data_IF_114491138771
#
_entry.id   IF_114491138771
#
_cell.length_a   1.000
_cell.length_b   1.000
_cell.length_c   1.000
_cell.angle_alpha   90.00
_cell.angle_beta   90.00
_cell.angle_gamma   90.00
#
_symmetry.space_group_name_H-M   'P 1'
#
loop_
_entity.id
_entity.type
_entity.pdbx_description
1 polymer ?
#
# COMPACT_ATOMS: atom_id res chain seq x y z
N UNK A 1 26.76 11.08 -16.63
CA UNK A 1 25.66 10.97 -17.86
C UNK A 1 24.27 11.35 -17.25
N UNK A 2 23.61 12.43 -17.13
CA UNK A 2 22.01 12.27 -16.42
C UNK A 2 21.21 11.81 -17.40
N UNK A 3 20.86 10.66 -17.99
CA UNK A 3 19.41 10.66 -18.99
C UNK A 3 18.40 11.26 -17.86
N UNK A 4 18.15 12.78 -18.54
CA UNK A 4 16.94 12.90 -18.54
C UNK A 4 15.70 12.15 -19.11
N UNK A 5 14.60 11.70 -17.89
CA UNK A 5 13.65 11.10 -18.52
C UNK A 5 12.93 12.77 -19.12
N UNK A 6 12.66 12.50 -21.07
CA UNK A 6 12.17 13.17 -21.31
C UNK A 6 10.13 12.79 -20.96
N UNK A 7 9.76 13.84 -19.86
CA UNK A 7 7.90 13.74 -19.60
C UNK A 7 7.53 14.84 -20.75
N UNK A 8 6.76 14.23 -21.74
CA UNK A 8 6.53 14.52 -22.79
C UNK A 8 5.48 15.15 -22.01
N UNK A 9 5.18 16.54 -21.78
CA UNK A 9 3.87 17.50 -21.19
C UNK A 9 2.57 17.21 -22.50
N UNK A 10 2.15 16.34 -22.67
CA UNK A 10 0.80 15.82 -22.95
C UNK A 10 0.01 16.75 -22.47
N UNK A 11 -0.80 18.45 -22.66
CA UNK A 11 -2.14 18.73 -22.00
C UNK A 11 -2.64 18.24 -21.88
N UNK A 12 -3.09 18.17 -20.08
CA UNK A 12 -4.10 17.55 -19.96
C UNK A 12 -5.81 17.99 -20.89
N UNK A 13 -6.04 16.74 -21.57
CA UNK A 13 -7.24 17.10 -22.43
C UNK A 13 -8.53 17.22 -20.94
N UNK A 14 -9.01 18.50 -21.16
CA UNK A 14 -10.49 18.80 -20.05
C UNK A 14 -11.25 17.48 -20.27
N UNK A 15 -11.28 17.14 -19.04
CA UNK A 15 -12.68 15.62 -18.85
C UNK A 15 -13.59 17.13 -18.58
N UNK A 16 -15.09 15.49 -20.23
CA UNK A 16 -16.25 16.62 -19.61
C UNK A 16 -16.42 16.35 -18.11
N UNK A 17 -17.32 17.87 -17.86
CA UNK A 17 -18.17 17.52 -16.34
C UNK A 17 -19.27 16.48 -16.28
N UNK A 18 -19.29 15.38 -16.24
CA UNK A 18 -20.67 14.67 -16.35
C UNK A 18 -20.69 14.57 -14.63
N UNK A 19 -21.43 14.59 -14.06
CA UNK A 19 -21.86 15.16 -12.83
C UNK A 19 -22.99 13.32 -12.54
N UNK A 20 -21.99 12.01 -13.13
CA UNK A 20 -22.49 11.22 -12.64
C UNK A 20 -22.48 11.09 -11.41
N UNK A 21 -23.52 11.37 -10.85
CA UNK A 21 -23.38 10.87 -9.11
C UNK A 21 -23.69 9.06 -9.31
N UNK A 22 -22.31 8.69 -8.54
CA UNK A 22 -22.01 7.56 -8.71
C UNK A 22 -23.12 6.95 -7.21
N UNK A 23 -24.03 6.91 -7.15
CA UNK A 23 -25.08 6.19 -6.74
C UNK A 23 -24.26 5.10 -5.73
N UNK A 24 -24.25 5.32 -4.80
CA UNK A 24 -23.23 4.17 -3.47
C UNK A 24 -22.07 4.56 -2.93
N UNK A 25 -21.30 5.37 -3.03
CA UNK A 25 -20.44 6.04 -2.65
C UNK A 25 -20.84 7.34 -1.71
N UNK A 26 -21.09 7.41 -1.18
CA UNK A 26 -21.69 8.58 0.14
C UNK A 26 -20.14 9.36 0.40
N UNK A 27 -19.61 10.88 -0.12
CA UNK A 27 -18.84 11.26 0.67
C UNK A 27 -18.77 10.36 2.58
N UNK A 28 -17.70 9.97 3.17
CA UNK A 28 -17.82 9.40 4.50
C UNK A 28 -18.41 10.91 5.45
N UNK A 29 -19.61 9.70 5.47
CA UNK A 29 -20.36 10.57 6.95
C UNK A 29 -19.93 10.45 7.94
N UNK A 30 -19.11 10.86 8.46
CA UNK A 30 -18.42 11.09 10.48
C UNK A 30 -19.46 10.86 11.10
N UNK A 31 -21.11 11.60 11.01
CA UNK A 31 -22.30 11.74 11.43
C UNK A 31 -22.46 10.29 12.05
N UNK A 32 -22.10 9.29 10.99
CA UNK A 32 -23.00 7.75 11.53
C UNK A 32 -21.49 6.88 12.15
N UNK A 33 -20.43 7.25 12.62
CA UNK A 33 -19.65 6.86 13.09
C UNK A 33 -19.65 7.44 14.82
N UNK A 34 -20.77 7.71 15.03
CA UNK A 34 -21.12 8.18 16.28
C UNK A 34 -20.16 7.20 17.21
N UNK A 35 -18.90 7.67 17.99
CA UNK A 35 -18.62 7.63 19.41
C UNK A 35 -17.23 8.92 18.97
N UNK A 36 -16.87 9.70 18.15
CA UNK A 36 -15.81 10.13 18.22
C UNK A 36 -17.02 11.31 19.32
N UNK A 37 -16.17 11.48 20.44
CA UNK A 37 -16.32 12.95 21.68
C UNK A 37 -15.92 13.64 20.94
N UNK A 38 -16.74 14.69 20.21
CA UNK A 38 -15.99 16.14 20.04
C UNK A 38 -15.24 16.19 21.46
N UNK A 39 -14.07 16.04 21.56
CA UNK A 39 -13.01 16.63 21.99
C UNK A 39 -13.42 18.22 21.58
N UNK A 40 -14.15 18.80 22.10
CA UNK A 40 -14.39 20.56 21.93
C UNK A 40 -12.98 21.04 21.25
N UNK A 41 -13.29 22.19 20.83
CA UNK A 41 -12.24 22.98 19.81
C UNK A 41 -11.42 22.54 20.29
N UNK A 42 -9.75 22.34 20.25
CA UNK A 42 -8.71 22.82 20.66
C UNK A 42 -8.50 23.85 21.23
N UNK A 43 -8.60 23.84 22.58
CA UNK A 43 -8.52 25.05 23.26
C UNK A 43 -7.16 25.67 22.69
N UNK A 44 -6.81 27.22 22.11
CA UNK A 44 -5.79 27.44 21.67
C UNK A 44 -4.55 26.67 22.45
N UNK A 45 -4.46 25.46 22.03
CA UNK A 45 -3.23 24.13 22.36
C UNK A 45 -2.42 25.42 21.76
N UNK A 46 -1.29 25.02 22.52
CA UNK A 46 0.03 25.52 22.72
C UNK A 46 0.28 25.68 21.06
N UNK A 47 1.31 26.77 20.51
CA UNK A 47 0.87 26.69 19.36
C UNK A 47 2.09 25.59 18.34
N UNK A 48 1.37 24.46 17.81
CA UNK A 48 2.04 23.35 17.41
C UNK A 48 3.32 24.15 17.00
N UNK A 49 4.54 24.05 17.24
CA UNK A 49 5.68 24.73 17.04
C UNK A 49 5.86 24.59 15.54
N UNK A 50 5.91 25.92 14.73
CA UNK A 50 5.72 25.79 13.21
C UNK A 50 7.33 25.13 12.71
N UNK A 51 6.58 24.12 11.85
CA UNK A 51 7.77 23.32 11.39
C UNK A 51 8.72 23.95 10.91
N UNK A 52 9.19 24.98 11.11
CA UNK A 52 10.44 26.03 11.19
C UNK A 52 11.53 26.10 12.28
N UNK A 53 11.21 24.35 12.71
CA UNK A 53 12.40 23.82 13.65
C UNK A 53 13.63 24.23 12.66
N UNK A 54 14.50 24.82 13.76
CA UNK A 54 15.70 24.65 13.07
C UNK A 54 16.26 23.70 11.79
N UNK A 55 17.33 24.26 10.88
CA UNK A 55 17.96 22.76 9.64
C UNK A 55 18.31 21.75 10.80
N UNK A 56 18.69 22.00 11.79
CA UNK A 56 19.52 20.76 12.32
C UNK A 56 18.30 19.79 13.37
N UNK A 57 17.38 20.03 13.65
CA UNK A 57 16.28 19.73 13.88
C UNK A 57 15.64 18.93 13.19
N UNK A 58 15.34 19.44 11.28
CA UNK A 58 15.01 18.88 10.45
C UNK A 58 15.85 17.90 9.74
N UNK A 59 17.17 18.12 10.03
CA UNK A 59 18.09 16.92 9.30
C UNK A 59 17.96 15.47 10.77
N UNK A 60 18.13 15.94 11.90
CA UNK A 60 17.87 15.19 13.16
C UNK A 60 16.65 14.32 12.81
N UNK A 61 15.90 14.63 12.34
CA UNK A 61 14.47 14.13 12.72
C UNK A 61 14.08 13.09 11.05
N UNK A 62 15.11 13.53 9.99
CA UNK A 62 14.96 13.01 8.85
C UNK A 62 16.34 11.60 8.80
N UNK A 63 17.10 12.21 9.93
CA UNK A 63 17.84 11.12 10.01
C UNK A 63 17.73 9.63 10.67
N UNK A 64 16.51 10.44 11.98
CA UNK A 64 15.54 9.49 12.54
C UNK A 64 14.80 8.42 11.61
N UNK A 65 13.83 8.99 10.79
CA UNK A 65 13.28 8.56 10.07
C UNK A 65 14.18 7.23 9.02
N UNK A 66 14.95 7.72 8.33
CA UNK A 66 16.22 6.68 7.83
C UNK A 66 16.54 5.17 8.50
N UNK A 67 16.87 5.68 9.37
CA UNK A 67 16.68 4.76 10.97
C UNK A 67 16.06 4.36 11.26
N UNK A 68 14.62 4.48 10.90
CA UNK A 68 13.33 3.21 10.98
C UNK A 68 13.18 2.43 9.80
N UNK A 69 13.30 3.31 8.76
CA UNK A 69 12.72 2.40 7.54
C UNK A 69 14.62 1.62 7.75
N UNK A 70 15.30 1.35 7.84
CA UNK A 70 16.88 0.78 7.33
C UNK A 70 16.59 -0.48 8.65
N UNK A 71 15.91 0.03 9.79
CA UNK A 71 15.67 -1.13 11.33
C UNK A 71 15.21 -1.91 10.28
N UNK A 72 13.83 -1.63 10.16
CA UNK A 72 12.88 -2.46 8.86
C UNK A 72 13.22 -3.52 8.24
N UNK A 73 14.19 -2.78 7.33
CA UNK A 73 14.81 -3.31 6.04
C UNK A 73 15.53 -4.66 6.32
N UNK A 74 16.25 -4.35 7.53
CA UNK A 74 17.46 -4.99 8.08
C UNK A 74 16.51 -6.22 9.15
N UNK A 75 15.33 -5.64 9.64
CA UNK A 75 14.53 -6.73 10.37
C UNK A 75 13.90 -7.75 8.97
N UNK A 76 13.43 -6.87 7.96
CA UNK A 76 12.70 -7.86 6.87
C UNK A 76 13.32 -8.79 5.57
N UNK A 77 14.65 -8.60 6.34
CA UNK A 77 15.94 -9.24 5.40
C UNK A 77 16.13 -8.91 4.14
N UNK A 78 15.54 -7.40 4.17
CA UNK A 78 16.21 -6.91 2.83
C UNK A 78 17.47 -6.11 2.54
N UNK A 79 17.85 -5.61 1.31
CA UNK A 79 19.15 -5.00 1.52
C UNK A 79 18.64 -3.66 2.19
N UNK A 80 20.12 -3.52 2.95
CA UNK A 80 20.28 -2.11 3.76
C UNK A 80 20.89 -1.09 2.66
N UNK A 81 20.36 -0.28 2.13
CA UNK A 81 20.97 -0.02 0.60
C UNK A 81 20.47 1.70 0.81
N UNK A 82 19.30 1.87 1.64
CA UNK A 82 18.66 3.16 1.77
C UNK A 82 19.35 3.77 2.32
N UNK A 83 19.32 5.02 2.29
CA UNK A 83 19.73 6.50 2.95
C UNK A 83 18.94 7.44 2.95
N UNK A 84 19.21 9.20 2.98
CA UNK A 84 18.95 10.11 2.63
C UNK A 84 18.36 10.53 1.64
N UNK A 85 19.36 10.54 0.50
CA UNK A 85 19.54 10.36 -0.90
C UNK A 85 17.81 10.21 -1.51
N UNK A 86 17.30 8.46 -0.99
CA UNK A 86 15.99 7.75 -1.25
C UNK A 86 15.41 8.64 -0.85
N UNK A 87 15.28 8.96 0.24
CA UNK A 87 13.96 9.81 0.87
C UNK A 87 13.93 11.40 0.11
N UNK A 88 15.47 11.96 -0.15
CA UNK A 88 14.82 12.97 -1.17
C UNK A 88 14.21 12.40 -2.50
N UNK A 89 14.58 11.76 -3.01
CA UNK A 89 13.94 11.13 -4.17
C UNK A 89 12.98 10.98 -4.25
N UNK A 90 12.12 10.00 -3.21
CA UNK A 90 10.87 10.25 -2.42
C UNK A 90 9.78 11.15 -2.75
N UNK A 91 10.31 12.10 -1.84
CA UNK A 91 9.68 12.96 -1.62
C UNK A 91 10.07 14.23 -3.06
N UNK A 92 10.82 13.88 -4.17
CA UNK A 92 10.72 14.64 -5.22
C UNK A 92 9.34 13.66 -6.34
N UNK A 93 9.68 12.41 -6.01
CA UNK A 93 8.26 11.52 -6.60
C UNK A 93 6.87 11.81 -5.98
N UNK A 94 6.71 11.82 -4.95
CA UNK A 94 5.53 12.40 -4.32
C UNK A 94 5.11 13.60 -4.77
N UNK A 95 5.68 14.70 -4.85
CA UNK A 95 5.29 15.72 -5.38
C UNK A 95 5.02 16.28 -7.27
N UNK A 96 5.22 15.33 -7.50
CA UNK A 96 4.78 15.00 -9.29
C UNK A 96 3.74 13.85 -8.98
N UNK A 97 3.37 13.28 -8.32
CA UNK A 97 2.39 11.78 -8.03
C UNK A 97 1.05 12.57 -8.55
N UNK A 98 0.47 12.11 -9.49
CA UNK A 98 -0.98 13.15 -10.81
C UNK A 98 -2.02 12.31 -9.30
N UNK A 99 -1.70 11.30 -8.37
CA UNK A 99 -2.79 10.90 -7.74
C UNK A 99 -2.73 11.31 -6.17
N UNK A 100 -2.12 12.38 -5.86
CA UNK A 100 -1.64 13.08 -4.49
C UNK A 100 -2.32 14.19 -4.55
N UNK A 101 -2.86 14.18 -3.41
CA UNK A 101 -4.30 14.97 -2.88
C UNK A 101 -5.77 14.69 -3.23
N UNK A 102 -6.25 13.21 -4.23
CA UNK A 102 -7.00 13.22 -4.28
C UNK A 102 -7.98 12.31 -2.84
N UNK A 103 -8.92 12.13 -2.98
CA UNK A 103 -10.09 11.55 -1.86
C UNK A 103 -9.45 10.28 -2.39
N UNK A 104 -9.40 9.43 -1.29
CA UNK A 104 -9.09 7.57 -1.34
C UNK A 104 -8.06 7.67 -2.21
N UNK A 105 -7.06 7.52 -1.96
CA UNK A 105 -5.80 6.57 -2.33
C UNK A 105 -4.86 5.67 -1.59
N UNK A 106 -4.11 5.48 -2.17
CA UNK A 106 -2.71 4.57 -1.00
C UNK A 106 -2.55 5.64 0.12
N UNK A 107 -2.69 4.98 0.94
CA UNK A 107 -2.03 5.99 2.18
C UNK A 107 -0.37 6.91 1.79
N UNK A 108 -0.01 7.63 1.95
CA UNK A 108 1.30 8.41 1.60
C UNK A 108 2.87 7.75 2.39
N UNK A 109 1.95 7.30 3.41
CA UNK A 109 3.51 6.65 4.55
C UNK A 109 3.42 5.09 3.82
N UNK A 110 2.34 4.51 3.29
CA UNK A 110 2.79 3.13 2.53
C UNK A 110 3.62 3.67 1.21
N UNK A 111 2.99 4.69 0.32
CA UNK A 111 4.01 4.59 -1.33
C UNK A 111 5.42 5.16 -0.74
N UNK A 112 5.68 5.42 0.57
CA UNK A 112 7.03 5.90 0.86
C UNK A 112 7.61 4.35 1.06
N UNK A 113 6.73 3.36 1.87
CA UNK A 113 7.91 1.96 2.13
C UNK A 113 7.97 1.21 0.94
N UNK A 114 6.67 1.48 -0.23
CA UNK A 114 6.71 0.54 -1.47
C UNK A 114 7.93 1.20 -2.42
N UNK A 115 8.07 2.55 -2.27
CA UNK A 115 9.23 3.40 -3.13
C UNK A 115 10.65 2.36 -2.54
N UNK A 116 10.50 2.87 -1.23
CA UNK A 116 11.77 2.30 -0.31
C UNK A 116 12.37 0.56 -0.74
N UNK A 117 10.99 -0.42 -0.28
CA UNK A 117 11.19 -1.93 -0.61
C UNK A 117 11.67 -1.73 -2.29
N UNK A 118 10.96 -1.20 -3.28
CA UNK A 118 11.67 -1.70 -5.11
C UNK A 118 12.83 -0.72 -5.21
N UNK A 119 13.51 0.35 -4.32
CA UNK A 119 14.71 0.87 -4.99
C UNK A 119 15.99 -0.15 -3.54
N UNK A 120 15.53 -0.95 -2.45
CA UNK A 120 16.21 -1.78 -1.82
C UNK A 120 16.62 -3.24 -3.00
N UNK A 121 14.86 -3.88 -3.20
CA UNK A 121 15.47 -5.22 -3.90
C UNK A 121 15.58 -4.69 -5.43
N UNK A 122 15.74 -4.07 -5.76
CA UNK A 122 15.88 -3.45 -7.30
C UNK A 122 15.47 -4.82 -8.56
N UNK A 123 13.85 -5.07 -7.95
CA UNK A 123 13.20 -6.08 -9.06
C UNK A 123 13.41 -6.26 -10.25
N UNK A 124 13.41 -7.17 -11.33
CA UNK A 124 12.97 -7.42 -12.28
C UNK A 124 11.47 -7.00 -13.17
N UNK A 125 10.95 -7.51 -12.27
CA UNK A 125 9.81 -7.44 -12.67
C UNK A 125 8.80 -7.17 -10.61
N UNK A 126 8.04 -5.80 -11.12
CA UNK A 126 6.85 -5.90 -10.29
C UNK A 126 5.94 -5.93 -10.91
N UNK A 127 4.46 -6.55 -9.65
CA UNK A 127 3.44 -7.02 -10.27
C UNK A 127 2.60 -6.07 -9.20
N UNK A 128 1.58 -5.28 -9.70
CA UNK A 128 0.51 -4.31 -8.65
C UNK A 128 -0.68 -5.02 -9.34
N UNK A 129 -1.65 -5.43 -7.89
CA UNK A 129 -2.80 -5.75 -8.14
C UNK A 129 -3.80 -4.54 -7.34
N UNK A 130 -4.85 -4.43 -7.97
CA UNK A 130 -5.23 -3.25 -7.07
C UNK A 130 -4.75 -1.77 -7.47
N UNK A 131 -5.09 -1.30 -8.27
CA UNK A 131 -4.68 -0.35 -9.28
C UNK A 131 -4.87 1.14 -8.74
N UNK A 132 -6.03 1.19 -8.88
CA UNK A 132 -7.56 2.27 -8.60
C UNK A 132 -7.19 3.37 -9.26
N UNK A 133 -6.49 4.09 -8.35
CA UNK A 133 -5.97 5.58 -9.08
C UNK A 133 -4.65 5.78 -9.55
N UNK A 134 -3.79 4.69 -9.19
CA UNK A 134 -2.47 4.27 -9.54
C UNK A 134 -1.41 5.15 -9.11
N UNK A 135 -2.28 5.45 -7.59
CA UNK A 135 -0.43 6.43 -6.53
C UNK A 135 0.14 5.85 -6.58
N UNK A 136 0.35 4.29 -5.79
CA UNK A 136 1.19 3.02 -5.99
C UNK A 136 1.79 2.85 -6.59
N UNK A 137 1.33 2.68 -8.01
CA UNK A 137 1.97 2.05 -9.38
C UNK A 137 2.80 3.44 -10.22
N UNK A 138 2.46 4.80 -9.52
CA UNK A 138 3.26 6.23 -10.27
C UNK A 138 4.65 5.71 -9.19
N UNK A 139 4.38 5.68 -7.73
CA UNK A 139 5.62 5.70 -6.83
C UNK A 139 6.46 4.52 -6.99
N UNK A 140 6.16 3.04 -7.27
CA UNK A 140 7.06 2.12 -7.64
C UNK A 140 7.57 2.06 -8.91
N UNK A 141 6.96 2.70 -10.02
CA UNK A 141 7.55 3.08 -11.15
C UNK A 141 8.29 3.98 -11.33
N UNK A 142 8.38 4.68 -10.48
CA UNK A 142 9.51 5.89 -10.39
C UNK A 142 10.78 5.38 -9.47
N UNK A 143 10.47 4.81 -8.56
CA UNK A 143 11.52 3.84 -7.42
C UNK A 143 12.44 3.36 -8.72
N UNK A 144 12.32 2.51 -9.41
CA UNK A 144 13.07 2.13 -10.53
C UNK A 144 12.75 1.48 -11.40
N UNK A 145 13.44 2.71 -12.21
CA UNK A 145 13.08 2.58 -13.96
C UNK A 145 13.42 1.43 -14.83
N UNK A 146 14.48 0.52 -14.57
CA UNK A 146 14.36 -0.78 -15.06
C UNK A 146 13.81 -1.60 -15.07
N UNK A 147 12.48 -2.15 -13.56
CA UNK A 147 11.70 -2.91 -14.07
C UNK A 147 10.87 -3.31 -15.43
N UNK A 148 10.25 -4.03 -15.29
CA UNK A 148 9.03 -4.58 -16.12
C UNK A 148 8.11 -4.56 -14.94
N UNK A 149 7.33 -3.38 -15.46
CA UNK A 149 5.57 -3.81 -14.03
C UNK A 149 4.50 -3.88 -15.09
N UNK A 150 3.82 -4.67 -14.02
CA UNK A 150 2.30 -5.42 -14.79
C UNK A 150 1.97 -4.24 -13.59
N UNK A 151 0.77 -4.51 -14.02
CA UNK A 151 -0.74 -3.41 -13.39
C UNK A 151 -1.64 -4.05 -13.52
N UNK A 152 -2.31 -4.64 -12.84
CA UNK A 152 -3.89 -5.46 -12.79
C UNK A 152 -4.64 -4.64 -11.67
N UNK A 153 -6.06 -4.49 -12.71
CA UNK A 153 -7.31 -4.24 -12.34
C UNK A 153 -8.34 -4.33 -12.82
N UNK A 154 -9.28 -4.56 -12.21
CA UNK A 154 -10.89 -4.89 -12.55
C UNK A 154 -11.84 -3.63 -13.51
N UNK A 155 -11.24 -2.50 -13.48
CA UNK A 155 -11.59 -1.39 -13.74
C UNK A 155 -10.40 -0.05 -13.73
N UNK A 156 -10.09 0.42 -14.81
CA UNK A 156 -9.30 1.31 -14.88
C UNK A 156 -9.73 2.41 -15.27
N UNK A 157 -10.98 2.62 -15.56
CA UNK A 157 -11.74 3.92 -15.38
C UNK A 157 -11.40 5.45 -14.37
N UNK A 158 -10.48 4.99 -13.35
CA UNK A 158 -10.04 5.66 -12.13
C UNK A 158 -8.94 6.17 -12.33
N UNK A 159 -8.32 5.29 -13.47
CA UNK A 159 -6.83 5.85 -13.22
C UNK A 159 -6.23 7.25 -14.10
N UNK A 160 -5.68 8.11 -13.00
CA UNK A 160 -5.17 9.76 -13.21
C UNK A 160 -4.04 9.28 -14.29
N UNK A 161 -3.24 8.16 -14.36
CA UNK A 161 -2.08 7.99 -15.11
C UNK A 161 -1.54 6.69 -15.95
N UNK A 162 -1.76 6.78 -17.37
CA UNK A 162 -0.98 5.57 -18.05
C UNK A 162 0.43 5.84 -18.18
N UNK A 163 1.54 5.03 -17.76
CA UNK A 163 2.74 5.09 -18.54
C UNK A 163 2.78 4.04 -19.32
N UNK A 164 3.67 4.38 -20.60
CA UNK A 164 3.98 3.49 -21.84
C UNK A 164 4.72 2.56 -21.29
N UNK A 165 5.13 2.30 -20.87
CA UNK A 165 6.53 1.31 -20.07
C UNK A 165 5.36 0.41 -18.83
N UNK A 166 4.42 0.40 -18.63
CA UNK A 166 3.46 -0.49 -18.02
C UNK A 166 2.72 -1.32 -18.71
N UNK A 167 2.77 -2.59 -18.21
CA UNK A 167 1.67 -3.37 -18.93
C UNK A 167 0.33 -3.57 -18.40
N UNK A 168 -0.64 -2.76 -18.75
CA UNK A 168 -2.12 -2.76 -18.01
C UNK A 168 -3.02 -4.13 -18.27
N UNK A 169 -3.27 -4.68 -17.39
CA UNK A 169 -4.18 -5.91 -17.90
C UNK A 169 -5.38 -5.68 -16.46
N UNK A 170 -6.35 -5.52 -17.95
CA UNK A 170 -8.09 -5.27 -17.24
C UNK A 170 -8.50 -6.70 -16.92
N UNK A 171 -8.62 -7.26 -15.53
CA UNK A 171 -8.68 -8.49 -14.99
C UNK A 171 -7.83 -8.89 -13.99
N UNK A 172 -8.25 -9.50 -12.78
CA UNK A 172 -7.36 -10.41 -12.21
C UNK A 172 -6.46 -10.83 -11.92
N UNK A 173 -5.33 -10.63 -11.57
CA UNK A 173 -4.28 -10.98 -11.23
C UNK A 173 -4.45 -12.55 -11.22
N UNK A 174 -4.96 -13.24 -10.66
CA UNK A 174 -5.33 -14.84 -10.17
C UNK A 174 -5.49 -15.41 -11.27
N UNK A 175 -5.92 -14.58 -12.59
CA UNK A 175 -6.00 -15.16 -13.79
C UNK A 175 -4.99 -15.34 -14.99
N UNK A 176 -3.72 -15.01 -14.44
CA UNK A 176 -2.74 -14.14 -15.51
C UNK A 176 -1.67 -15.41 -15.20
N UNK A 177 -0.82 -15.35 -15.73
CA UNK A 177 0.51 -16.26 -15.94
C UNK A 177 2.37 -15.47 -16.02
N UNK A 178 1.74 -14.68 -15.04
CA UNK A 178 2.85 -13.62 -15.10
C UNK A 178 3.33 -14.11 -14.00
N UNK A 179 5.15 -14.55 -14.33
CA UNK A 179 6.23 -15.29 -13.27
C UNK A 179 7.20 -14.06 -12.78
N UNK A 180 7.79 -14.69 -11.49
CA UNK A 180 8.58 -14.03 -10.97
C UNK A 180 9.87 -14.18 -12.33
N UNK A 181 10.94 -13.52 -12.78
CA UNK A 181 12.04 -13.55 -13.71
C UNK A 181 12.87 -13.75 -12.47
N UNK A 182 13.41 -13.37 -11.25
CA UNK A 182 14.67 -13.18 -10.22
C UNK A 182 13.97 -13.31 -8.69
N UNK A 183 14.91 -13.68 -7.68
CA UNK A 183 14.95 -14.00 -6.69
C UNK A 183 14.17 -12.41 -5.84
N UNK A 184 14.50 -11.00 -6.50
CA UNK A 184 14.30 -9.93 -5.75
C UNK A 184 12.49 -9.20 -6.43
N UNK A 185 11.79 -10.27 -7.42
CA UNK A 185 10.99 -9.51 -8.06
C UNK A 185 9.51 -9.57 -6.66
N UNK A 186 8.87 -8.50 -7.02
CA UNK A 186 7.80 -8.02 -5.93
C UNK A 186 6.47 -7.91 -6.57
N UNK A 187 5.48 -8.39 -5.96
CA UNK A 187 3.86 -7.96 -6.07
C UNK A 187 3.61 -7.00 -4.53
N UNK A 188 3.00 -6.63 -4.96
CA UNK A 188 1.88 -5.37 -4.29
C UNK A 188 0.69 -5.75 -4.31
N UNK A 189 -0.10 -6.06 -3.31
CA UNK A 189 -1.80 -6.59 -3.36
C UNK A 189 -2.30 -5.68 -2.73
N UNK A 190 -3.16 -4.55 -3.49
CA UNK A 190 -4.21 -3.92 -2.33
C UNK A 190 -5.74 -3.78 -3.16
N UNK A 191 -6.06 -5.37 -3.68
CA UNK A 191 -7.32 -6.19 -4.47
C UNK A 191 -8.32 -6.64 -3.68
N UNK A 192 -8.64 -6.14 -2.72
CA UNK A 192 -9.13 -7.14 -1.79
C UNK A 192 -9.23 -8.60 -1.19
N UNK A 193 -8.69 -8.88 -2.40
CA UNK A 193 -8.88 -10.44 -2.00
C UNK A 193 -7.93 -11.11 -1.10
N UNK A 194 -8.34 -12.45 -0.59
CA UNK A 194 -8.17 -13.10 0.63
C UNK A 194 -6.54 -13.53 0.06
N UNK A 195 -5.90 -12.66 1.08
CA UNK A 195 -4.47 -12.60 1.33
C UNK A 195 -3.62 -13.76 1.30
N UNK A 196 -4.26 -14.99 2.06
CA UNK A 196 -3.82 -15.99 1.41
C UNK A 196 -3.65 -16.79 0.34
N UNK A 197 -4.42 -16.68 -0.96
CA UNK A 197 -4.92 -16.67 -2.03
C UNK A 197 -3.74 -16.10 -2.91
N UNK A 198 -3.42 -14.89 -2.13
CA UNK A 198 -2.31 -14.27 -3.10
C UNK A 198 -1.05 -14.51 -2.85
N UNK A 199 -0.73 -14.48 -1.64
CA UNK A 199 -0.04 -15.56 -0.85
C UNK A 199 0.22 -17.09 -1.43
N UNK A 200 -0.45 -17.76 -2.25
CA UNK A 200 -0.53 -19.10 -2.55
C UNK A 200 0.06 -18.73 -4.32
N UNK A 201 -0.80 -18.08 -4.67
CA UNK A 201 -0.56 -17.94 -6.00
C UNK A 201 0.77 -16.87 -6.61
N UNK A 202 1.38 -16.23 -5.69
CA UNK A 202 2.90 -15.85 -5.75
C UNK A 202 3.75 -16.55 -5.69
N UNK A 203 3.53 -17.74 -4.81
CA UNK A 203 4.63 -18.92 -4.39
C UNK A 203 4.53 -19.41 -5.90
N UNK A 204 3.24 -19.91 -6.40
CA UNK A 204 3.27 -20.67 -7.67
C UNK A 204 3.80 -20.55 -8.90
N UNK A 205 4.17 -18.72 -8.58
CA UNK A 205 4.65 -18.12 -9.73
C UNK A 205 5.95 -17.59 -9.53
N UNK A 206 6.79 -18.05 -8.36
CA UNK A 206 8.02 -18.15 -8.21
C UNK A 206 8.80 -16.70 -7.67
N UNK A 207 7.74 -15.90 -7.11
CA UNK A 207 7.97 -14.89 -6.30
C UNK A 207 8.24 -14.76 -4.93
N UNK A 208 8.83 -14.07 -4.46
CA UNK A 208 9.52 -14.09 -3.04
C UNK A 208 9.36 -13.15 -2.37
N UNK A 209 8.79 -12.17 -2.72
CA UNK A 209 8.64 -10.52 -1.80
C UNK A 209 7.47 -10.26 -1.95
N UNK A 210 6.50 -10.08 -1.45
CA UNK A 210 4.85 -9.16 -1.22
C UNK A 210 4.86 -8.01 -0.64
N UNK A 211 4.31 -7.02 -0.56
CA UNK A 211 3.57 -6.22 0.34
C UNK A 211 2.24 -6.69 0.05
N UNK A 212 1.35 -6.88 1.11
CA UNK A 212 -0.24 -7.10 1.18
C UNK A 212 -0.67 -5.67 2.00
N UNK A 213 -2.10 -5.19 1.06
CA UNK A 213 -2.52 -4.05 2.02
C UNK A 213 -3.75 -4.75 2.42
N UNK A 214 -4.41 -3.79 3.03
CA UNK A 214 -5.87 -4.30 3.70
C UNK A 214 -5.79 -5.17 4.43
N UNK A 215 -5.28 -5.55 5.37
CA UNK A 215 -4.80 -6.51 6.00
C UNK A 215 -4.81 -6.12 7.84
N UNK A 216 -6.19 -5.32 8.19
CA UNK A 216 -6.62 -4.81 9.12
C UNK A 216 -6.37 -6.41 10.18
N UNK A 217 -5.47 -5.76 11.69
CA UNK A 217 -6.39 -6.55 12.56
C UNK A 217 -7.55 -6.35 13.00
N UNK A 218 -8.02 -7.16 13.66
CA UNK A 218 -9.34 -7.64 14.15
C UNK A 218 -10.35 -6.69 14.58
N UNK A 219 -9.65 -5.47 15.06
CA UNK A 219 -9.76 -4.39 15.93
C UNK A 219 -10.28 -2.88 14.67
N UNK A 220 -9.67 -3.79 13.68
CA UNK A 220 -9.26 -2.21 12.43
C UNK A 220 -10.49 -3.09 11.44
N UNK A 221 -11.04 -3.99 11.21
CA UNK A 221 -11.92 -4.96 10.59
C UNK A 221 -13.03 -4.20 10.19
N UNK A 222 -13.13 -3.04 11.09
CA UNK A 222 -14.72 -2.52 11.11
C UNK A 222 -14.45 -1.31 10.04
N UNK A 223 -13.21 -0.87 9.21
CA UNK A 223 -13.07 0.40 8.94
C UNK A 223 -13.11 0.00 7.08
N UNK A 224 -13.35 -1.16 6.82
CA UNK A 224 -13.18 -1.88 5.54
C UNK A 224 -14.67 -2.65 5.58
N UNK A 225 -15.13 -2.42 4.02
CA UNK A 225 -16.23 -2.97 3.47
C UNK A 225 -15.91 -4.32 2.88
N UNK A 226 -14.75 -4.84 2.64
CA UNK A 226 -14.07 -5.55 1.58
C UNK A 226 -12.48 -6.16 2.03
N UNK A 227 -12.42 -6.35 3.64
CA UNK A 227 -11.39 -7.03 4.00
C UNK A 227 -10.92 -7.75 3.21
N UNK A 228 -9.28 -8.25 3.03
CA UNK A 228 -8.96 -9.26 2.40
C UNK A 228 -8.24 -10.48 3.41
N UNK A 229 -9.97 -11.28 4.26
CA UNK A 229 -9.70 -12.26 4.95
C UNK A 229 -9.87 -13.50 3.78
N UNK A 230 -9.33 -14.60 4.74
CA UNK A 230 -8.28 -14.01 5.57
C UNK A 230 -7.14 -13.53 5.43
N UNK A 231 -7.36 -12.85 6.65
CA UNK A 231 -6.06 -11.71 6.51
C UNK A 231 -4.24 -12.42 7.14
N UNK A 232 -3.23 -11.86 6.27
CA UNK A 232 -2.06 -12.71 6.66
C UNK A 232 -1.65 -12.63 8.29
N UNK A 233 -2.22 -11.46 8.74
CA UNK A 233 -2.00 -11.01 10.26
C UNK A 233 -2.83 -12.27 11.11
N UNK A 234 -3.94 -12.94 10.59
CA UNK A 234 -4.75 -13.86 10.81
C UNK A 234 -4.05 -15.22 11.34
N UNK A 235 -3.60 -15.12 10.02
CA UNK A 235 -2.88 -17.12 10.16
C UNK A 235 -1.46 -16.89 10.62
N UNK A 236 -0.79 -15.23 10.86
CA UNK A 236 0.34 -15.66 11.10
C UNK A 236 0.09 -15.81 13.00
N UNK A 237 -0.81 -15.20 13.51
CA UNK A 237 -1.29 -14.80 15.01
C UNK A 237 -1.48 -16.56 15.15
N UNK A 238 -1.76 -17.35 14.79
CA UNK A 238 -1.81 -18.74 15.23
C UNK A 238 -3.38 -18.66 15.83
N UNK A 239 -4.57 -17.24 15.95
CA UNK A 239 -5.24 -17.81 17.13
C UNK A 239 -6.56 -17.83 16.33
N UNK A 240 -6.48 -17.98 15.21
CA UNK A 240 -7.82 -18.51 14.95
C UNK A 240 -8.08 -20.14 14.24
N UNK A 241 -9.30 -20.87 14.89
CA UNK A 241 -9.62 -21.76 14.25
C UNK A 241 -10.80 -22.11 13.70
N UNK A 242 -11.06 -23.11 12.74
CA UNK A 242 -12.47 -23.27 11.75
C UNK A 242 -13.44 -23.23 12.97
N UNK A 243 -14.53 -22.20 12.92
CA UNK A 243 -15.75 -21.77 13.24
C UNK A 243 -15.64 -20.58 13.74
N UNK A 244 -14.32 -19.87 14.32
CA UNK A 244 -13.88 -18.63 14.56
C UNK A 244 -14.76 -17.53 13.47
N UNK A 245 -16.03 -17.03 13.98
CA UNK A 245 -16.44 -16.07 13.36
C UNK A 245 -16.09 -14.51 13.98
N UNK A 246 -15.86 -13.38 13.17
CA UNK A 246 -16.01 -12.10 13.17
C UNK A 246 -16.75 -11.41 12.65
N UNK A 247 -17.47 -10.54 13.61
CA UNK A 247 -18.61 -9.31 13.48
C UNK A 247 -18.25 -8.31 13.14
N UNK A 248 -18.41 -7.25 12.03
CA UNK A 248 -18.41 -5.87 11.87
C UNK A 248 -19.67 -5.01 11.65
N UNK A 249 -19.98 -3.67 11.57
CA UNK A 249 -20.78 -2.62 11.00
C UNK A 249 -20.20 -1.78 9.89
N UNK A 250 -20.26 -1.83 8.71
CA UNK A 250 -19.77 -1.03 7.76
C UNK A 250 -21.09 -0.33 7.30
N UNK A 251 -21.16 0.74 7.48
CA UNK A 251 -22.48 1.47 6.82
C UNK A 251 -23.69 1.59 7.00
N UNK A 252 -24.27 0.72 8.30
CA UNK A 252 -25.26 0.13 9.05
C UNK A 252 -25.41 -1.01 8.18
N UNK A 253 -24.52 -1.90 7.77
CA UNK A 253 -24.44 -3.03 6.80
C UNK A 253 -24.35 -3.99 8.45
N UNK A 254 -24.71 -5.10 8.62
CA UNK A 254 -23.71 -6.22 9.07
C UNK A 254 -22.84 -7.47 7.98
N UNK A 255 -21.45 -7.06 8.89
CA UNK A 255 -20.65 -7.75 7.90
C UNK A 255 -20.35 -9.41 8.76
N UNK A 256 -20.04 -10.09 8.42
CA UNK A 256 -19.65 -11.18 9.16
C UNK A 256 -18.70 -11.97 8.56
N UNK A 257 -17.30 -12.60 8.68
CA UNK A 257 -16.32 -13.47 8.27
C UNK A 257 -16.31 -14.98 9.17
N UNK A 258 -16.03 -16.07 8.73
CA UNK A 258 -16.31 -16.79 9.64
C UNK A 258 -15.03 -17.63 9.10
N UNK A 259 -14.00 -18.04 9.71
CA UNK A 259 -12.64 -18.55 9.54
C UNK A 259 -12.86 -20.33 9.14
N UNK A 260 -12.24 -20.37 7.98
CA UNK A 260 -12.29 -21.82 7.74
C UNK A 260 -10.71 -21.96 7.35
N UNK A 261 -9.96 -23.02 7.53
CA UNK A 261 -8.63 -23.51 7.38
C UNK A 261 -8.59 -23.31 5.86
N UNK A 262 -9.30 -24.41 5.05
CA UNK A 262 -9.74 -23.84 3.79
C UNK A 262 -9.34 -23.00 2.87
N UNK A 263 -9.71 -21.49 3.52
CA UNK A 263 -9.51 -20.50 3.00
C UNK A 263 -8.42 -20.11 3.27
N UNK A 264 -7.25 -21.03 4.12
CA UNK A 264 -5.75 -19.80 4.28
C UNK A 264 -5.04 -20.65 2.95
N UNK A 265 -5.61 -21.59 2.25
CA UNK A 265 -4.37 -22.12 1.17
C UNK A 265 -3.09 -22.74 1.29
N UNK A 266 -3.13 -23.32 2.59
CA UNK A 266 -1.68 -23.34 2.94
C UNK A 266 -0.84 -21.81 3.25
N UNK A 267 -1.18 -21.29 3.14
CA UNK A 267 -0.25 -19.71 2.93
C UNK A 267 0.60 -19.91 4.19
N UNK A 268 0.53 -20.10 5.40
CA UNK A 268 1.37 -20.08 6.59
C UNK A 268 2.48 -20.99 6.33
N UNK A 269 1.97 -21.87 5.75
CA UNK A 269 3.82 -22.55 5.56
C UNK A 269 4.90 -22.57 4.72
N UNK A 270 4.19 -21.15 3.49
CA UNK A 270 5.24 -21.13 2.13
C UNK A 270 5.50 -19.29 2.76
N UNK A 271 5.48 -18.88 3.82
CA UNK A 271 5.69 -17.83 4.21
C UNK A 271 7.29 -18.19 4.84
N UNK A 272 8.45 -17.62 4.79
CA UNK A 272 9.24 -17.77 5.60
C UNK A 272 9.68 -16.45 6.70
N UNK A 273 9.30 -14.94 6.18
CA UNK A 273 9.32 -14.14 7.47
C UNK A 273 8.12 -13.54 6.67
N UNK A 274 7.56 -13.01 8.14
CA UNK A 274 6.29 -11.63 7.57
C UNK A 274 6.27 -10.52 8.75
N UNK A 275 6.44 -9.47 7.99
CA UNK A 275 6.17 -8.32 9.51
C UNK A 275 5.41 -7.06 8.88
N UNK A 276 4.59 -6.86 9.96
CA UNK A 276 3.76 -4.89 9.50
C UNK A 276 4.71 -4.42 9.46
N UNK A 277 4.49 -3.47 8.49
CA UNK A 277 4.90 -2.34 8.18
C UNK A 277 4.55 -1.02 8.89
N UNK A 278 5.94 -0.78 9.67
CA UNK A 278 5.76 -0.12 10.73
C UNK A 278 4.96 1.21 10.43
N UNK A 279 4.46 2.04 11.18
CA UNK A 279 3.81 3.50 11.05
C UNK A 279 5.04 4.39 10.91
N UNK A 280 5.04 5.12 9.87
CA UNK A 280 5.76 6.63 9.60
C UNK A 280 5.14 8.00 10.19
N UNK A 281 3.20 7.72 10.54
CA UNK A 281 2.70 9.23 11.16
C UNK A 281 3.90 9.55 12.41
N UNK A 282 4.41 9.32 13.09
CA UNK A 282 4.75 10.28 13.83
C UNK A 282 6.42 11.02 13.36
N UNK A 283 6.72 10.91 12.05
CA UNK A 283 7.73 11.54 11.89
C UNK A 283 7.00 12.67 10.62
N UNK A 284 5.86 11.87 10.07
CA UNK A 284 5.53 12.16 8.50
C UNK A 284 4.37 12.97 8.53
N UNK A 285 3.42 13.00 9.88
CA UNK A 285 2.00 13.30 9.91
C UNK A 285 0.89 12.97 9.23
N UNK A 286 1.31 11.95 8.55
CA UNK A 286 0.34 11.39 7.27
C UNK A 286 -0.13 10.05 7.78
N UNK A 287 -0.99 9.96 7.18
CA UNK A 287 -1.87 8.77 7.89
C UNK A 287 -1.02 7.32 6.74
N UNK A 288 -1.18 6.49 8.27
CA UNK A 288 -0.36 4.63 7.70
C UNK A 288 -1.05 4.41 7.14
N UNK A 289 -0.96 2.67 6.64
CA UNK A 289 -2.13 2.17 6.44
C UNK A 289 -1.75 0.44 6.93
N UNK A 290 -2.22 -0.37 6.95
CA UNK A 290 -2.42 -1.70 7.97
C UNK A 290 -2.29 -2.73 6.58
N UNK A 291 -0.85 -2.97 5.96
CA UNK A 291 -0.03 -3.35 5.63
C UNK A 291 1.02 -4.28 5.68
N UNK A 292 1.52 -5.17 5.24
CA UNK A 292 2.84 -6.51 6.00
C UNK A 292 3.26 -6.81 4.48
N UNK A 293 4.62 -6.31 5.06
CA UNK A 293 5.65 -7.25 4.38
C UNK A 293 6.25 -8.85 4.28
N UNK A 294 5.67 -9.45 3.49
CA UNK A 294 6.12 -10.82 3.50
C UNK A 294 7.13 -11.18 2.79
N UNK A 295 7.74 -12.33 3.23
CA UNK A 295 8.85 -13.06 2.19
C UNK A 295 8.27 -14.80 2.18
N UNK A 296 8.79 -15.20 1.13
CA UNK A 296 7.87 -16.24 0.88
C UNK A 296 9.34 -17.20 1.04
N UNK A 297 9.26 -18.84 0.57
CA UNK A 297 10.34 -19.68 0.92
C UNK A 297 10.77 -20.20 -0.12
#
# INVERSE_FOLDING_TARGET
MTNALLLTTGAPTPMPADDKQVKGISPFDMSAVSHVEELGPVGAGEPMEPYDASPALRIRHWNELVGVIRAFLVEAQLPDTIGLPDLVDYLTVKSRNPAVGQHITTPVNLTAWLFMIVRALQPRIVVESGVFKGSSLFTMRCASPRHKMFAFDVDFSWLTHRFDAVDYRERDWGLDDVRAEGPTDLCYFNDHVNNCLRIRQAYERGFKHLVLDDTPDLGEIRAYRYPAVPTVSMIVSGKFQDGDAVDWVWQGQRLRYTFRSEHTFGARELIDHCHPIPALRRWTGLQDSNAYYVKLK
#
